data_IF_049992271521
#
_entry.id   IF_049992271521
#
_cell.length_a   1.000
_cell.length_b   1.000
_cell.length_c   1.000
_cell.angle_alpha   90.00
_cell.angle_beta   90.00
_cell.angle_gamma   90.00
#
_symmetry.space_group_name_H-M   'P 1'
#
loop_
_entity.id
_entity.type
_entity.pdbx_description
1 polymer ?
#
# COMPACT_ATOMS: atom_id res chain seq x y z
N UNK A 1 -19.24 33.27 4.95
CA UNK A 1 -17.59 32.13 5.95
C UNK A 1 -17.15 32.03 4.63
N UNK A 2 -15.85 31.54 4.79
CA UNK A 2 -14.69 31.63 3.34
C UNK A 2 -14.58 29.72 3.25
N UNK A 3 -15.74 29.52 2.36
CA UNK A 3 -16.02 28.44 2.22
C UNK A 3 -15.30 27.32 1.22
N UNK A 4 -13.85 27.54 1.34
CA UNK A 4 -12.96 26.91 0.33
C UNK A 4 -13.84 25.86 -0.35
N UNK A 5 -13.59 25.89 -1.76
CA UNK A 5 -14.28 25.16 -2.23
C UNK A 5 -14.02 23.47 -2.68
N UNK A 6 -14.83 22.67 -3.03
CA UNK A 6 -14.56 21.29 -3.21
C UNK A 6 -14.69 20.89 -4.80
N UNK A 7 -13.27 20.90 -5.28
CA UNK A 7 -12.94 20.28 -6.37
C UNK A 7 -13.63 19.42 -7.08
N UNK A 8 -14.17 19.00 -8.05
CA UNK A 8 -14.35 17.89 -8.98
C UNK A 8 -15.91 18.01 -9.80
N UNK A 9 -16.02 16.73 -10.72
CA UNK A 9 -17.07 16.96 -11.64
C UNK A 9 -18.58 16.88 -10.72
N UNK A 10 -18.09 16.36 -9.65
CA UNK A 10 -19.62 16.30 -8.29
C UNK A 10 -19.73 16.93 -7.31
N UNK A 11 -17.95 17.46 -7.40
CA UNK A 11 -17.70 18.74 -6.26
C UNK A 11 -18.07 17.96 -4.76
N UNK A 12 -19.22 17.92 -4.27
CA UNK A 12 -19.51 17.31 -2.78
C UNK A 12 -20.75 16.32 -3.12
N UNK A 13 -20.53 15.29 -2.21
CA UNK A 13 -21.91 13.77 -2.29
C UNK A 13 -21.68 13.82 -0.62
N UNK A 14 -23.51 14.15 -0.44
CA UNK A 14 -23.90 13.77 0.88
C UNK A 14 -24.94 12.82 0.78
N UNK A 15 -25.28 11.84 0.47
CA UNK A 15 -26.71 10.86 0.82
C UNK A 15 -26.53 9.71 0.66
N UNK A 16 -26.78 9.03 2.14
CA UNK A 16 -26.90 7.85 1.52
C UNK A 16 -26.93 6.55 0.88
N UNK A 17 -27.96 7.00 -0.46
CA UNK A 17 -28.05 6.68 -1.09
C UNK A 17 -27.10 6.88 -2.99
N UNK A 18 -26.68 8.03 -2.28
CA UNK A 18 -25.84 8.50 -3.41
C UNK A 18 -24.69 7.43 -4.21
N UNK A 19 -25.02 7.21 -5.59
CA UNK A 19 -24.00 6.27 -6.13
C UNK A 19 -23.89 7.01 -7.76
N UNK A 20 -22.10 6.66 -7.75
CA UNK A 20 -21.58 6.92 -8.94
C UNK A 20 -20.92 5.81 -9.45
N UNK A 21 -21.18 5.28 -9.91
CA UNK A 21 -20.98 4.52 -10.83
C UNK A 21 -20.90 4.03 -12.26
N UNK A 22 -19.81 2.96 -12.38
CA UNK A 22 -19.59 2.77 -14.05
C UNK A 22 -19.17 3.95 -14.96
N UNK A 23 -18.19 5.33 -14.46
CA UNK A 23 -17.89 6.48 -15.20
C UNK A 23 -16.44 6.59 -14.98
N UNK A 24 -15.83 6.53 -16.29
CA UNK A 24 -14.62 6.84 -16.82
C UNK A 24 -14.31 8.43 -17.04
N UNK A 25 -13.30 8.97 -16.82
CA UNK A 25 -12.61 10.68 -16.79
C UNK A 25 -11.00 10.16 -17.59
N UNK A 26 -11.07 10.72 -18.87
CA UNK A 26 -9.88 10.52 -19.30
C UNK A 26 -9.41 12.17 -19.50
N UNK A 27 -7.70 12.37 -19.36
CA UNK A 27 -7.24 13.28 -19.41
C UNK A 27 -8.09 14.57 -19.28
N UNK A 28 -8.41 14.64 -17.59
CA UNK A 28 -8.89 15.88 -16.49
C UNK A 28 -7.62 16.38 -16.12
N UNK A 29 -7.91 17.70 -16.08
CA UNK A 29 -6.99 18.67 -15.78
C UNK A 29 -7.15 19.51 -14.48
N UNK A 30 -7.07 19.27 -13.38
CA UNK A 30 -7.64 19.89 -12.40
C UNK A 30 -6.31 20.54 -11.60
N UNK A 31 -6.38 22.08 -12.03
CA UNK A 31 -6.14 23.17 -10.68
C UNK A 31 -7.12 23.32 -9.65
N UNK A 32 -6.83 23.01 -8.28
CA UNK A 32 -7.98 23.49 -7.98
C UNK A 32 -7.08 24.72 -6.30
N UNK A 33 -5.86 25.13 -6.60
CA UNK A 33 -5.31 25.69 -5.93
C UNK A 33 -5.28 25.94 -4.36
N UNK A 34 -6.15 26.69 -3.72
CA UNK A 34 -5.99 26.52 -2.46
C UNK A 34 -7.56 25.80 -1.67
N UNK A 35 -8.24 24.82 -2.78
CA UNK A 35 -9.69 24.08 -2.09
C UNK A 35 -9.36 22.59 -1.43
N UNK A 36 -10.09 22.68 -0.76
CA UNK A 36 -10.14 21.75 0.67
C UNK A 36 -9.85 20.47 0.55
N UNK A 37 -10.79 19.85 -0.91
CA UNK A 37 -10.88 18.57 -1.02
C UNK A 37 -10.98 19.06 -3.05
N UNK A 38 -10.05 17.91 -3.50
CA UNK A 38 -9.74 17.96 -4.83
C UNK A 38 -9.38 16.94 -5.24
N UNK A 39 -10.51 16.23 -6.34
CA UNK A 39 -10.28 15.42 -6.86
C UNK A 39 -10.76 15.21 -8.27
N UNK A 40 -10.66 14.56 -9.87
CA UNK A 40 -10.95 14.42 -10.79
C UNK A 40 -12.65 14.37 -10.74
N UNK A 41 -13.14 13.15 -9.98
CA UNK A 41 -14.75 12.74 -9.90
C UNK A 41 -15.47 13.83 -8.75
N UNK A 42 -14.65 13.63 -7.68
CA UNK A 42 -15.14 14.44 -6.81
C UNK A 42 -14.16 14.96 -5.48
N UNK A 43 -14.31 16.22 -5.03
CA UNK A 43 -13.84 17.05 -4.03
C UNK A 43 -14.04 16.60 -2.28
N UNK A 44 -15.20 16.21 -2.25
CA UNK A 44 -14.95 15.29 -0.97
C UNK A 44 -16.87 14.59 -1.01
N UNK A 45 -17.04 12.87 -0.65
CA UNK A 45 -17.82 12.38 -0.29
C UNK A 45 -18.28 12.35 1.14
N UNK A 46 -19.14 12.64 1.98
CA UNK A 46 -19.41 12.74 3.33
C UNK A 46 -20.12 11.42 3.33
N UNK A 47 -21.34 10.94 2.82
CA UNK A 47 -22.08 9.49 2.29
C UNK A 47 -22.13 9.20 0.93
N UNK A 48 -21.96 7.80 0.67
CA UNK A 48 -22.43 7.14 -0.68
C UNK A 48 -21.24 6.67 -0.91
N UNK A 49 -21.36 6.09 -2.20
CA UNK A 49 -20.35 4.99 -3.06
C UNK A 49 -20.11 5.67 -4.36
N UNK A 50 -18.89 4.78 -4.61
CA UNK A 50 -18.14 5.23 -5.80
C UNK A 50 -17.73 3.59 -6.25
N UNK A 51 -17.86 3.77 -7.52
CA UNK A 51 -18.23 1.89 -8.03
C UNK A 51 -17.80 1.93 -9.02
N UNK A 52 -16.57 1.11 -9.87
CA UNK A 52 -16.24 0.91 -10.74
C UNK A 52 -16.12 2.44 -11.65
N UNK A 53 -14.90 3.41 -11.14
CA UNK A 53 -15.31 4.53 -11.92
C UNK A 53 -13.54 4.75 -11.76
N UNK A 54 -13.01 5.17 -12.93
CA UNK A 54 -11.43 5.71 -13.25
C UNK A 54 -11.20 7.16 -13.90
N UNK A 55 -9.95 6.99 -13.53
CA UNK A 55 -9.43 8.17 -13.84
C UNK A 55 -8.10 7.58 -14.97
N UNK A 56 -8.02 8.36 -16.29
CA UNK A 56 -6.92 8.18 -17.23
C UNK A 56 -6.15 9.21 -17.53
N UNK A 57 -5.04 9.32 -17.39
CA UNK A 57 -3.93 10.18 -17.64
C UNK A 57 -4.36 11.62 -17.13
N UNK A 58 -4.39 12.57 -17.63
CA UNK A 58 -4.71 13.87 -16.92
C UNK A 58 -3.49 14.08 -15.34
N UNK A 59 -3.84 15.76 -15.07
CA UNK A 59 -3.24 15.46 -13.57
C UNK A 59 -4.41 16.54 -12.86
N UNK A 60 -3.90 15.99 -11.51
CA UNK A 60 -4.75 16.85 -10.52
C UNK A 60 -3.96 17.67 -9.11
N UNK A 61 -3.87 18.81 -9.16
CA UNK A 61 -2.87 19.79 -8.24
C UNK A 61 -3.63 20.91 -7.29
N UNK A 62 -3.26 20.84 -6.17
CA UNK A 62 -3.75 22.04 -5.23
C UNK A 62 -3.23 21.79 -3.85
N UNK A 63 -4.14 22.31 -2.79
CA UNK A 63 -3.21 22.11 -1.72
C UNK A 63 -3.83 21.26 -0.02
N UNK A 64 -4.73 21.13 -0.25
CA UNK A 64 -5.88 20.43 1.06
C UNK A 64 -5.47 18.95 1.03
N UNK A 65 -6.85 18.29 0.91
CA UNK A 65 -6.81 16.72 0.10
C UNK A 65 -7.16 16.59 -1.39
N UNK A 66 -5.75 16.24 -1.55
CA UNK A 66 -5.61 15.48 -3.11
C UNK A 66 -5.52 14.49 -3.32
N UNK A 67 -6.71 13.99 -4.49
CA UNK A 67 -6.39 12.95 -4.86
C UNK A 67 -6.77 12.84 -6.48
N UNK A 68 -6.42 11.79 -7.35
CA UNK A 68 -6.56 11.29 -8.36
C UNK A 68 -8.19 11.32 -8.75
N UNK A 69 -8.95 10.90 -7.88
CA UNK A 69 -10.07 10.38 -8.08
C UNK A 69 -10.78 11.05 -6.92
N UNK A 70 -10.44 11.17 -5.58
CA UNK A 70 -11.71 11.99 -4.77
C UNK A 70 -10.67 12.46 -3.72
N UNK A 71 -10.47 13.97 -3.56
CA UNK A 71 -10.25 14.70 -2.46
C UNK A 71 -10.13 13.67 -1.34
N UNK A 72 -11.22 13.68 -0.57
CA UNK A 72 -11.91 13.56 0.79
C UNK A 72 -12.89 12.12 1.03
N UNK A 73 -12.76 11.20 1.43
CA UNK A 73 -13.63 10.06 1.54
C UNK A 73 -14.27 9.75 2.93
N UNK A 74 -15.18 9.61 3.55
CA UNK A 74 -15.71 9.05 4.38
C UNK A 74 -16.88 8.23 3.55
N UNK A 75 -17.51 7.95 2.67
CA UNK A 75 -18.16 7.12 1.81
C UNK A 75 -17.54 5.78 1.22
N UNK A 76 -18.10 5.18 0.52
CA UNK A 76 -17.41 3.94 0.26
C UNK A 76 -16.65 4.32 -1.37
N UNK A 77 -15.44 3.69 -1.71
CA UNK A 77 -14.92 3.74 -3.05
C UNK A 77 -14.44 2.05 -3.29
N UNK A 78 -14.56 1.30 -4.30
CA UNK A 78 -14.36 0.23 -4.46
C UNK A 78 -14.58 0.07 -6.03
N UNK A 79 -13.62 -1.01 -6.35
CA UNK A 79 -13.28 -1.53 -7.74
C UNK A 79 -12.86 -0.02 -8.49
N UNK A 80 -11.93 0.70 -8.15
CA UNK A 80 -12.14 2.40 -8.87
C UNK A 80 -10.45 1.95 -8.60
N UNK A 81 -9.55 2.96 -10.22
CA UNK A 81 -8.38 3.32 -9.88
C UNK A 81 -8.59 4.87 -10.87
N UNK A 82 -6.92 5.76 -10.54
CA UNK A 82 -6.86 6.70 -11.17
C UNK A 82 -4.78 6.58 -11.81
N UNK A 83 -4.81 6.66 -12.76
CA UNK A 83 -3.53 6.65 -13.71
C UNK A 83 -2.68 7.98 -13.62
N UNK A 84 -3.79 9.36 -13.19
CA UNK A 84 -2.96 10.74 -13.54
C UNK A 84 -2.15 11.13 -12.43
N UNK A 85 -1.30 12.12 -12.97
CA UNK A 85 -0.20 12.32 -11.87
C UNK A 85 -0.88 13.05 -10.69
N UNK A 86 -0.98 13.46 -9.63
CA UNK A 86 -1.02 14.38 -8.20
C UNK A 86 0.18 14.55 -7.90
N UNK A 87 -0.35 16.49 -7.61
CA UNK A 87 0.73 17.20 -6.82
C UNK A 87 -0.24 17.45 -5.40
N UNK A 88 0.18 17.43 -4.71
CA UNK A 88 -0.55 17.79 -3.74
C UNK A 88 0.20 18.73 -2.16
N UNK A 89 -0.26 19.36 -1.36
CA UNK A 89 0.46 19.69 -0.02
C UNK A 89 0.07 18.77 1.22
N UNK A 90 -1.26 18.83 1.91
CA UNK A 90 -0.99 18.32 2.76
C UNK A 90 -1.37 16.86 3.11
N UNK A 91 -2.46 16.66 2.02
CA UNK A 91 -2.98 15.01 2.22
C UNK A 91 -2.90 14.38 0.54
N UNK A 92 -2.03 13.81 0.31
CA UNK A 92 -1.99 13.78 -1.76
C UNK A 92 -1.86 12.49 -1.23
N UNK A 93 -2.60 11.81 -2.28
CA UNK A 93 -2.73 10.54 -2.50
C UNK A 93 -3.29 10.15 -3.79
N UNK A 94 -2.58 8.83 -4.47
CA UNK A 94 -2.92 8.84 -6.15
C UNK A 94 -4.38 8.74 -6.59
N UNK A 95 -4.95 7.96 -5.54
CA UNK A 95 -6.26 7.83 -5.87
C UNK A 95 -7.23 8.73 -4.74
N UNK A 96 -6.92 8.97 -3.61
CA UNK A 96 -7.62 9.80 -2.56
C UNK A 96 -6.66 10.33 -1.26
N UNK A 97 -6.98 11.55 -1.29
CA UNK A 97 -5.92 12.59 -0.76
C UNK A 97 -6.16 12.28 0.78
N UNK A 98 -7.17 12.00 1.42
CA UNK A 98 -8.05 11.48 2.91
C UNK A 98 -9.18 10.66 2.85
N UNK A 99 -8.97 10.10 3.58
CA UNK A 99 -9.89 8.82 4.03
C UNK A 99 -10.05 8.52 5.67
N UNK A 100 -11.61 8.74 5.83
CA UNK A 100 -12.06 9.32 7.29
C UNK A 100 -13.34 8.48 7.61
N UNK A 101 -13.15 7.50 8.46
CA UNK A 101 -14.29 6.75 8.83
C UNK A 101 -14.50 7.56 9.88
N UNK A 102 -15.90 6.82 10.72
CA UNK A 102 -16.05 7.63 11.94
C UNK A 102 -16.14 6.77 13.02
N UNK A 103 -14.94 5.96 13.01
CA UNK A 103 -14.64 5.11 14.21
C UNK A 103 -15.26 3.51 14.04
N UNK A 104 -15.02 2.69 15.04
CA UNK A 104 -16.07 1.65 15.83
C UNK A 104 -17.23 2.27 16.41
N UNK A 105 -17.36 3.34 16.58
CA UNK A 105 -19.00 4.14 16.92
C UNK A 105 -20.28 3.30 16.70
N UNK A 106 -20.82 2.41 16.95
CA UNK A 106 -21.82 2.05 16.59
C UNK A 106 -23.09 2.94 16.48
N UNK A 107 -23.51 2.60 14.91
CA UNK A 107 -24.72 3.26 14.70
C UNK A 107 -24.19 4.35 13.46
N UNK A 108 -23.24 4.33 13.12
CA UNK A 108 -23.41 5.54 11.52
C UNK A 108 -23.09 4.48 11.16
N UNK A 109 -23.49 4.67 9.38
CA UNK A 109 -23.33 3.69 8.04
C UNK A 109 -22.13 3.96 7.07
N UNK A 110 -21.54 5.22 8.25
CA UNK A 110 -20.25 5.46 6.80
C UNK A 110 -19.07 5.26 7.30
N UNK A 111 -18.00 4.35 6.73
CA UNK A 111 -16.89 3.83 7.33
C UNK A 111 -15.39 3.99 6.78
N UNK A 112 -15.54 4.63 5.55
CA UNK A 112 -14.41 5.56 5.07
C UNK A 112 -13.86 4.07 4.09
N UNK A 113 -14.49 3.41 3.60
CA UNK A 113 -14.36 2.40 2.91
C UNK A 113 -13.32 2.04 1.27
N UNK A 114 -12.40 1.96 1.45
CA UNK A 114 -11.41 1.80 -0.14
C UNK A 114 -11.35 0.34 -0.30
N UNK A 115 -11.59 0.24 -1.30
CA UNK A 115 -11.72 -1.78 -1.59
C UNK A 115 -11.22 -2.20 -3.03
N UNK A 116 -10.53 -2.96 -3.00
CA UNK A 116 -9.99 -3.17 -5.01
C UNK A 116 -9.84 -2.01 -5.27
N UNK A 117 -9.03 -0.93 -5.08
CA UNK A 117 -8.62 0.07 -5.74
C UNK A 117 -6.94 -0.22 -6.30
N UNK A 118 -6.62 0.94 -7.05
CA UNK A 118 -4.85 1.47 -7.20
C UNK A 118 -5.34 2.14 -7.98
N UNK A 119 -3.36 2.98 -7.60
CA UNK A 119 -3.05 4.18 -8.83
C UNK A 119 -1.69 3.70 -8.70
N UNK A 120 -1.40 4.31 -10.32
CA UNK A 120 -0.08 4.19 -10.94
C UNK A 120 0.57 5.54 -11.39
N UNK A 121 -0.36 6.61 -11.33
CA UNK A 121 0.05 8.13 -11.88
C UNK A 121 1.26 8.70 -10.53
N UNK A 122 1.94 9.11 -11.01
CA UNK A 122 3.09 9.76 -10.28
C UNK A 122 2.40 10.92 -8.85
N UNK A 123 3.14 10.39 -7.81
CA UNK A 123 2.39 11.46 -6.73
C UNK A 123 3.81 11.70 -6.16
N UNK A 124 3.34 13.62 -5.85
CA UNK A 124 4.54 14.38 -5.24
C UNK A 124 3.86 15.19 -4.21
N UNK A 125 4.16 14.95 -2.90
CA UNK A 125 3.41 16.26 -1.62
C UNK A 125 4.50 16.49 -0.74
N UNK A 126 3.87 17.01 0.35
CA UNK A 126 4.83 17.43 1.13
C UNK A 126 4.89 17.12 2.49
N UNK A 127 3.20 17.09 2.98
CA UNK A 127 2.79 16.36 4.20
C UNK A 127 2.69 14.85 3.99
N UNK A 128 1.24 14.10 4.49
CA UNK A 128 1.20 13.15 4.20
C UNK A 128 1.02 12.60 2.75
N UNK A 129 2.00 11.61 2.28
CA UNK A 129 1.83 11.24 0.63
C UNK A 129 1.79 10.08 1.03
N UNK A 130 0.43 9.04 -0.10
CA UNK A 130 0.54 7.51 -0.19
C UNK A 130 0.48 7.60 -1.73
N UNK A 131 0.87 6.12 -2.32
CA UNK A 131 0.72 6.20 -3.84
C UNK A 131 -0.88 5.84 -4.23
N UNK A 132 -1.66 5.32 -3.18
CA UNK A 132 -2.84 5.14 -3.20
C UNK A 132 -4.03 6.46 -2.37
N UNK A 133 -3.24 6.69 -1.26
CA UNK A 133 -4.09 7.05 -0.33
C UNK A 133 -3.49 8.71 0.57
N UNK A 134 -3.24 9.57 0.78
CA UNK A 134 -2.64 10.18 1.56
C UNK A 134 -2.87 9.98 2.84
N UNK A 135 -4.23 10.20 3.65
CA UNK A 135 -3.72 9.94 5.21
C UNK A 135 -5.27 8.91 5.08
N UNK A 136 -5.65 8.09 6.38
CA UNK A 136 -6.66 7.36 6.38
C UNK A 136 -6.76 6.89 7.94
N UNK A 137 -7.75 8.08 8.42
CA UNK A 137 -8.07 7.80 9.72
C UNK A 137 -8.98 7.11 10.18
N UNK A 138 -9.04 6.47 10.86
CA UNK A 138 -10.55 5.63 11.39
C UNK A 138 -11.64 4.44 10.55
N UNK A 139 -10.45 4.38 9.39
CA UNK A 139 -11.09 4.56 8.34
C UNK A 139 -10.48 3.25 7.99
N UNK A 140 -10.67 2.10 6.47
CA UNK A 140 -10.42 1.25 6.04
C UNK A 140 -10.01 1.12 4.53
N UNK A 141 -8.43 0.35 4.44
CA UNK A 141 -8.59 0.05 2.98
C UNK A 141 -7.70 -0.96 2.93
N UNK A 142 -8.28 -1.79 2.21
CA UNK A 142 -8.41 -3.46 1.83
C UNK A 142 -8.40 -3.62 0.52
N UNK A 143 -7.82 -4.84 0.23
CA UNK A 143 -6.96 -5.20 -1.56
C UNK A 143 -6.60 -4.48 -2.22
N UNK A 144 -5.86 -3.53 -2.09
CA UNK A 144 -5.96 -2.27 -2.71
C UNK A 144 -4.16 -2.83 -3.01
N UNK A 145 -3.62 -1.71 -3.95
CA UNK A 145 -2.56 -1.71 -4.43
C UNK A 145 -1.92 -0.22 -5.02
N UNK A 146 -0.44 0.05 -4.81
CA UNK A 146 -0.05 0.93 -5.49
C UNK A 146 1.76 0.71 -6.53
N UNK A 147 1.49 1.37 -7.65
CA UNK A 147 2.97 1.15 -8.56
C UNK A 147 3.29 2.59 -8.66
N UNK A 148 2.75 3.52 -7.91
CA UNK A 148 2.92 4.84 -8.26
C UNK A 148 4.63 5.62 -8.20
N UNK A 149 5.40 5.91 -8.68
CA UNK A 149 6.48 6.33 -8.24
C UNK A 149 6.27 7.40 -6.86
N UNK A 150 6.35 7.34 -5.36
CA UNK A 150 5.95 8.62 -4.56
C UNK A 150 7.42 9.56 -4.04
N UNK A 151 7.18 10.66 -4.66
CA UNK A 151 8.35 11.90 -3.48
C UNK A 151 7.85 12.41 -2.78
N UNK A 152 8.09 12.44 -1.66
CA UNK A 152 7.94 13.78 -0.64
C UNK A 152 8.64 14.37 0.30
N UNK A 153 8.41 14.49 1.29
CA UNK A 153 8.73 15.30 2.54
C UNK A 153 8.77 15.02 4.31
N UNK A 154 7.15 14.73 4.17
CA UNK A 154 6.99 14.31 5.35
C UNK A 154 6.58 12.92 5.50
N UNK A 155 5.48 12.09 6.13
CA UNK A 155 5.21 10.91 6.20
C UNK A 155 5.00 10.22 4.98
N UNK A 156 6.01 9.63 3.82
CA UNK A 156 5.77 9.25 2.67
C UNK A 156 5.67 7.87 3.15
N UNK A 157 4.13 6.91 2.36
CA UNK A 157 4.25 6.04 1.54
C UNK A 157 4.19 5.20 0.59
N UNK A 158 4.60 3.77 -0.09
CA UNK A 158 3.63 3.75 -0.98
C UNK A 158 2.86 3.20 -1.32
N UNK A 159 1.91 3.13 -0.33
CA UNK A 159 0.64 3.05 -0.45
C UNK A 159 -0.24 4.33 0.16
N UNK A 160 0.25 4.21 1.34
CA UNK A 160 -0.25 5.07 2.22
C UNK A 160 1.05 5.48 3.29
N UNK A 161 0.14 7.25 3.21
CA UNK A 161 1.35 8.44 4.10
C UNK A 161 1.29 8.11 5.64
N UNK A 162 -0.13 8.39 6.20
CA UNK A 162 -0.24 8.28 7.28
C UNK A 162 -1.54 7.44 7.64
N UNK A 163 -1.58 6.53 8.44
CA UNK A 163 -2.49 5.31 9.10
C UNK A 163 -2.60 5.34 10.41
N UNK A 164 -3.79 5.73 10.73
CA UNK A 164 -4.86 5.22 12.08
C UNK A 164 -6.09 5.00 12.11
N UNK A 165 -6.11 3.38 11.02
CA UNK A 165 -7.13 3.06 10.77
C UNK A 165 -6.48 1.58 10.54
N UNK A 166 -7.17 1.27 9.45
CA UNK A 166 -7.01 -0.39 8.76
C UNK A 166 -6.79 -0.31 7.66
N UNK A 167 -5.38 -1.11 7.30
CA UNK A 167 -4.43 -1.50 5.87
C UNK A 167 -4.49 -2.89 6.17
N UNK A 168 -4.77 -3.66 5.00
CA UNK A 168 -5.24 -4.96 4.76
C UNK A 168 -5.22 -5.96 3.64
N UNK A 169 -4.08 -6.77 3.45
CA UNK A 169 -4.46 -7.19 1.84
C UNK A 169 -3.69 -6.44 1.09
N UNK A 170 -3.02 -5.54 1.12
CA UNK A 170 -2.51 -4.41 0.44
C UNK A 170 -1.01 -4.87 0.22
N UNK A 171 -0.68 -4.35 -1.39
CA UNK A 171 1.21 -4.58 -1.67
C UNK A 171 1.60 -2.84 -2.60
N UNK A 172 2.42 -2.68 -2.28
CA UNK A 172 3.21 -2.07 -2.83
C UNK A 172 4.36 -2.22 -4.02
N UNK A 173 4.37 -1.67 -5.23
CA UNK A 173 5.27 -2.10 -5.86
C UNK A 173 6.15 -1.18 -6.34
N UNK A 174 6.52 0.46 -6.04
CA UNK A 174 7.12 1.54 -6.37
C UNK A 174 8.07 1.97 -5.99
N UNK A 175 8.71 2.88 -6.47
CA UNK A 175 9.85 3.83 -5.48
C UNK A 175 9.43 4.57 -5.24
N UNK A 176 9.68 5.45 -3.56
CA UNK A 176 9.51 6.00 -2.65
C UNK A 176 10.75 6.59 -2.60
N UNK A 177 11.11 8.04 -2.45
CA UNK A 177 12.07 9.10 -2.25
C UNK A 177 11.72 10.03 -1.80
N UNK A 178 12.02 10.03 -0.27
CA UNK A 178 11.45 11.47 0.59
C UNK A 178 12.28 11.27 1.92
N UNK A 179 11.95 12.47 2.53
CA UNK A 179 12.80 12.89 3.96
C UNK A 179 12.72 11.96 5.33
N UNK A 180 11.47 12.19 5.60
CA UNK A 180 10.79 11.60 7.06
C UNK A 180 10.01 10.73 7.17
N UNK A 181 10.03 9.47 8.05
CA UNK A 181 8.72 8.73 8.17
C UNK A 181 8.14 8.07 6.83
N UNK A 182 9.74 7.55 6.00
CA UNK A 182 9.74 6.52 4.52
C UNK A 182 8.99 5.27 5.05
N UNK A 183 7.99 4.50 4.00
CA UNK A 183 7.47 3.41 4.23
C UNK A 183 7.18 2.87 2.96
N UNK A 184 7.75 2.13 2.65
CA UNK A 184 7.78 0.88 1.33
C UNK A 184 6.16 0.77 1.07
N UNK A 185 5.29 0.73 2.15
CA UNK A 185 4.03 0.44 2.33
C UNK A 185 3.19 1.70 3.07
N UNK A 186 3.52 1.89 4.23
CA UNK A 186 3.11 2.83 5.15
C UNK A 186 3.92 3.81 5.49
N UNK A 187 4.05 4.95 5.51
CA UNK A 187 4.82 6.05 6.15
C UNK A 187 5.09 6.37 8.18
N UNK A 188 3.83 6.52 8.18
CA UNK A 188 3.42 6.52 9.48
C UNK A 188 2.15 5.86 9.56
N UNK A 189 2.54 5.18 10.81
CA UNK A 189 1.58 3.58 11.40
C UNK A 189 1.23 4.06 12.82
N UNK A 190 -0.09 4.28 13.18
CA UNK A 190 -1.05 4.54 14.50
C UNK A 190 -1.95 3.68 14.67
N UNK A 191 -2.51 3.10 13.04
CA UNK A 191 -3.28 1.49 13.35
C UNK A 191 -2.74 0.21 12.97
N UNK A 192 -3.51 -0.26 11.93
CA UNK A 192 -3.20 -1.58 11.85
C UNK A 192 -2.93 -1.64 10.80
N UNK A 193 -1.67 -2.03 10.13
CA UNK A 193 -1.09 -3.14 9.23
C UNK A 193 -1.18 -4.29 9.15
N UNK A 194 -2.21 -4.85 8.35
CA UNK A 194 -2.26 -6.88 8.65
C UNK A 194 -2.09 -7.33 7.54
N UNK A 195 -1.16 -8.51 7.27
CA UNK A 195 -1.41 -9.00 5.80
C UNK A 195 -1.08 -8.55 4.68
N UNK A 196 -0.01 -7.91 4.63
CA UNK A 196 0.40 -6.74 3.28
C UNK A 196 1.70 -6.98 3.49
N UNK A 197 2.46 -6.36 2.42
CA UNK A 197 3.63 -6.22 1.87
C UNK A 197 4.40 -5.09 0.84
N UNK A 198 5.30 -5.23 0.86
CA UNK A 198 6.16 -4.13 0.17
C UNK A 198 7.23 -4.88 -0.53
N UNK A 199 7.28 -4.45 -2.09
CA UNK A 199 8.58 -4.76 -2.62
C UNK A 199 8.85 -3.41 -3.22
N UNK A 200 8.61 -2.48 -2.62
CA UNK A 200 9.23 -0.96 -2.79
C UNK A 200 10.47 -0.59 -2.87
N UNK A 201 11.47 0.51 -3.39
CA UNK A 201 12.65 0.49 -3.29
C UNK A 201 12.31 1.86 -2.66
N UNK A 202 12.98 1.94 -1.59
CA UNK A 202 13.01 3.05 -0.72
C UNK A 202 13.87 3.35 -0.80
N UNK A 203 14.53 4.95 -0.50
CA UNK A 203 15.04 6.07 -0.76
C UNK A 203 14.48 6.88 0.27
N UNK A 204 15.08 7.08 1.87
CA UNK A 204 14.83 8.02 2.95
C UNK A 204 15.92 8.85 3.51
N UNK A 205 15.89 10.12 4.59
CA UNK A 205 16.66 10.45 5.19
C UNK A 205 16.69 9.94 6.73
N UNK A 206 15.15 9.83 7.35
CA UNK A 206 15.12 9.48 8.84
C UNK A 206 13.70 8.23 8.97
N UNK A 207 14.06 7.36 9.39
CA UNK A 207 12.98 6.66 10.07
C UNK A 207 12.64 6.09 9.21
N UNK A 208 13.52 5.23 7.92
CA UNK A 208 13.02 4.42 6.60
C UNK A 208 12.79 3.03 6.56
N UNK A 209 11.94 2.19 6.40
CA UNK A 209 11.50 1.10 6.52
C UNK A 209 10.95 0.55 5.18
N UNK A 210 11.58 -0.53 4.77
CA UNK A 210 11.23 -1.60 3.84
C UNK A 210 9.51 -1.21 3.58
N UNK A 211 8.51 -1.56 5.00
CA UNK A 211 7.25 -1.55 5.15
C UNK A 211 6.67 -0.77 5.32
N UNK A 212 7.00 -0.07 6.71
CA UNK A 212 6.56 1.33 7.66
C UNK A 212 8.09 2.09 7.96
N UNK A 213 7.74 2.93 7.74
CA UNK A 213 8.80 4.09 8.38
C UNK A 213 8.84 4.21 9.70
N UNK A 214 7.53 5.13 10.16
CA UNK A 214 7.18 4.66 11.80
C UNK A 214 6.41 3.83 12.53
N UNK A 215 6.12 3.09 13.18
CA UNK A 215 5.11 2.76 13.84
C UNK A 215 4.97 3.01 15.02
N UNK A 216 3.95 3.83 15.71
CA UNK A 216 3.86 4.36 16.95
C UNK A 216 2.12 4.25 17.81
N UNK A 217 1.80 4.67 18.95
CA UNK A 217 0.82 4.84 19.55
C UNK A 217 -0.33 4.15 19.17
N UNK A 218 0.14 2.84 19.46
CA UNK A 218 -0.72 1.12 19.27
C UNK A 218 -1.11 0.93 17.43
N UNK A 219 0.13 1.46 17.21
CA UNK A 219 0.51 0.86 16.10
C UNK A 219 0.73 -0.57 15.86
N UNK A 220 0.01 -1.79 15.12
CA UNK A 220 0.25 -2.52 15.07
C UNK A 220 0.31 -3.42 13.64
N UNK A 221 1.63 -4.14 13.41
CA UNK A 221 2.11 -4.49 11.90
C UNK A 221 1.96 -6.13 12.26
N UNK A 222 1.31 -6.77 11.56
CA UNK A 222 0.95 -7.99 12.06
C UNK A 222 1.18 -8.38 10.47
N UNK A 223 1.80 -10.19 9.94
CA UNK A 223 1.56 -10.66 9.56
C UNK A 223 1.99 -9.94 7.79
N UNK A 224 3.27 -9.04 7.70
CA UNK A 224 3.27 -8.63 6.84
C UNK A 224 4.78 -8.81 6.33
N UNK A 225 5.41 -8.27 5.35
CA UNK A 225 6.94 -8.60 4.75
C UNK A 225 7.12 -7.34 3.52
N UNK A 226 8.51 -7.45 3.92
CA UNK A 226 9.39 -6.42 3.02
C UNK A 226 10.31 -6.84 2.06
N UNK A 227 10.51 -6.60 1.03
CA UNK A 227 11.27 -7.54 0.01
C UNK A 227 12.24 -6.61 -1.18
N UNK A 228 11.86 -4.86 -0.96
CA UNK A 228 12.72 -3.82 -1.45
C UNK A 228 13.72 -3.24 -1.18
N UNK A 229 14.79 -2.60 -1.21
CA UNK A 229 15.79 -2.20 -1.02
C UNK A 229 15.30 -1.02 -0.20
N UNK A 230 16.33 -0.90 0.79
CA UNK A 230 15.82 0.23 2.07
C UNK A 230 17.35 1.09 1.97
N UNK A 231 16.74 2.09 1.65
CA UNK A 231 18.19 3.02 1.76
C UNK A 231 18.10 4.31 2.49
N UNK A 232 18.66 4.80 3.77
CA UNK A 232 18.36 5.68 4.80
C UNK A 232 19.62 6.65 5.14
N UNK A 233 19.67 6.86 6.08
CA UNK A 233 20.50 7.97 6.74
C UNK A 233 20.31 7.66 8.54
N UNK A 234 19.18 7.50 8.81
CA UNK A 234 18.94 7.21 10.47
C UNK A 234 18.08 6.44 10.49
N UNK A 235 17.87 5.87 11.63
CA UNK A 235 16.73 4.67 11.82
C UNK A 235 16.29 3.80 11.02
N UNK A 236 17.39 2.90 10.36
CA UNK A 236 16.58 2.62 8.95
C UNK A 236 16.84 0.85 9.39
N UNK A 237 15.95 0.96 8.75
CA UNK A 237 15.18 -1.15 8.99
C UNK A 237 14.82 -2.02 7.87
N UNK A 238 15.18 -2.95 7.45
CA UNK A 238 14.74 -3.50 6.24
C UNK A 238 12.99 -3.76 6.69
N UNK A 239 12.39 -3.60 7.30
CA UNK A 239 10.63 -4.01 7.61
C UNK A 239 10.45 -2.56 8.55
N UNK A 240 10.61 -1.88 9.89
CA UNK A 240 10.13 -0.82 9.88
C UNK A 240 11.39 -0.12 10.57
N UNK A 241 11.55 1.24 9.99
CA UNK A 241 12.63 2.54 10.51
C UNK A 241 12.97 2.31 11.88
N UNK A 242 11.34 2.78 12.51
CA UNK A 242 11.37 3.48 14.23
C UNK A 242 10.13 2.65 14.57
N UNK A 243 10.45 2.11 15.70
CA UNK A 243 9.04 1.07 16.38
C UNK A 243 9.31 1.84 17.71
N UNK A 244 8.31 3.33 17.82
CA UNK A 244 7.88 3.75 19.13
C UNK A 244 7.00 3.93 20.08
N UNK A 245 7.63 3.88 21.30
CA UNK A 245 6.84 4.32 22.35
C UNK A 245 6.90 5.60 22.52
N UNK A 246 5.16 5.99 22.52
CA UNK A 246 4.52 7.24 23.15
C UNK A 246 4.07 6.89 24.36
N UNK A 247 4.88 8.17 25.00
CA UNK A 247 4.42 8.29 27.10
C UNK A 247 3.16 9.67 26.44
N UNK A 248 1.30 9.37 26.69
CA UNK A 248 0.92 10.04 27.10
C UNK A 248 0.70 10.62 28.09
N UNK A 249 -0.15 12.07 27.67
CA UNK A 249 0.11 13.02 29.03
C UNK A 249 -0.74 12.99 30.08
N UNK A 250 -1.40 11.11 30.53
CA UNK A 250 -1.98 10.66 31.73
C UNK A 250 -0.85 9.83 32.17
N UNK A 251 0.40 9.64 31.53
CA UNK A 251 1.32 8.57 32.12
C UNK A 251 0.79 6.83 31.28
N UNK A 252 -0.06 6.99 30.57
CA UNK A 252 -0.54 5.65 29.86
C UNK A 252 0.53 5.74 28.28
N UNK A 253 1.46 3.91 28.76
CA UNK A 253 2.13 3.88 27.75
C UNK A 253 1.76 3.43 26.74
N UNK A 254 1.91 3.57 25.20
CA UNK A 254 1.60 3.34 23.97
C UNK A 254 2.57 2.62 23.14
N UNK A 255 2.29 1.81 22.95
CA UNK A 255 3.78 0.73 22.00
C UNK A 255 3.20 0.85 20.65
N UNK A 256 4.49 0.70 19.78
CA UNK A 256 4.27 0.08 18.63
C UNK A 256 4.46 -1.13 18.62
N UNK A 257 3.61 -2.47 17.86
CA UNK A 257 4.04 -3.74 17.82
C UNK A 257 4.20 -4.28 16.29
N UNK A 258 5.25 -5.06 15.88
CA UNK A 258 5.34 -5.72 15.43
C UNK A 258 5.57 -7.19 15.40
N UNK A 259 4.15 -8.07 15.18
CA UNK A 259 4.24 -9.18 15.24
C UNK A 259 4.04 -10.32 13.63
N UNK A 260 4.89 -11.55 13.75
CA UNK A 260 4.68 -12.34 12.60
C UNK A 260 5.02 -11.60 11.19
N UNK A 261 6.00 -11.08 11.48
CA UNK A 261 6.47 -10.09 10.20
C UNK A 261 8.05 -10.75 9.49
N UNK A 262 8.23 -10.18 8.26
CA UNK A 262 9.49 -10.59 8.08
C UNK A 262 9.93 -9.44 6.89
N UNK A 263 11.38 -9.35 6.93
CA UNK A 263 11.98 -8.82 5.21
C UNK A 263 13.34 -9.46 5.63
N UNK A 264 13.37 -9.31 3.98
CA UNK A 264 14.17 -9.95 3.01
C UNK A 264 14.86 -9.03 2.01
N UNK A 265 15.13 -7.69 2.34
CA UNK A 265 15.66 -6.71 1.88
C UNK A 265 17.00 -6.11 2.28
N UNK A 266 17.67 -5.65 0.87
CA UNK A 266 19.39 -5.15 1.39
C UNK A 266 18.65 -3.70 1.96
N UNK A 267 19.89 -3.67 2.86
CA UNK A 267 19.51 -2.30 4.16
C UNK A 267 20.73 -1.81 4.14
N UNK A 268 20.65 -0.62 4.08
CA UNK A 268 21.69 0.38 3.68
C UNK A 268 21.74 1.72 4.43
N UNK A 269 22.42 2.15 5.17
CA UNK A 269 21.91 3.69 6.53
C UNK A 269 23.53 4.08 6.89
N UNK A 270 23.59 5.10 7.52
CA UNK A 270 24.34 5.34 8.47
C UNK A 270 24.54 5.45 9.78
N UNK A 271 23.63 5.80 10.29
CA UNK A 271 23.24 5.21 11.71
C UNK A 271 22.14 4.17 12.25
N UNK A 272 21.81 3.59 12.93
CA UNK A 272 21.06 2.75 13.74
C UNK A 272 20.47 1.92 12.62
N UNK A 273 21.22 1.38 11.97
CA UNK A 273 20.50 0.32 11.14
C UNK A 273 20.08 -1.55 11.57
N UNK A 274 19.15 -1.51 11.19
CA UNK A 274 18.81 -3.18 11.36
C UNK A 274 17.79 -3.80 10.03
N UNK A 275 18.11 -5.18 10.48
CA UNK A 275 17.79 -5.87 9.52
C UNK A 275 16.56 -5.83 8.93
N UNK A 276 15.42 -5.71 10.29
CA UNK A 276 13.98 -5.51 10.96
C UNK A 276 13.63 -4.75 11.29
N UNK A 277 14.54 -3.87 12.35
CA UNK A 277 13.84 -3.25 12.71
C UNK A 277 14.97 -1.71 12.87
N UNK A 278 15.06 -1.17 12.87
CA UNK A 278 16.05 0.24 12.47
C UNK A 278 16.65 0.67 14.22
N UNK A 279 15.66 1.27 14.72
CA UNK A 279 15.24 2.11 16.22
C UNK A 279 14.33 1.15 17.01
N UNK A 280 13.92 1.05 17.99
CA UNK A 280 12.90 0.55 18.60
C UNK A 280 13.43 1.02 20.34
N UNK A 281 12.37 1.63 20.70
CA UNK A 281 12.22 2.80 21.67
C UNK A 281 11.04 1.77 22.60
N UNK A 282 11.56 0.83 23.19
CA UNK A 282 10.92 -0.29 23.79
C UNK A 282 9.39 -0.29 23.58
N UNK A 283 9.40 -0.43 21.47
CA UNK A 283 8.29 -1.29 21.48
C UNK A 283 8.39 -2.36 21.02
N UNK A 284 7.10 -3.58 21.08
CA UNK A 284 7.13 -5.19 20.95
C UNK A 284 7.23 -5.79 19.86
N UNK A 285 8.54 -6.37 19.75
CA UNK A 285 8.49 -7.26 18.09
C UNK A 285 8.71 -8.74 18.71
N UNK A 286 7.91 -9.50 17.90
CA UNK A 286 7.84 -10.68 18.63
C UNK A 286 7.63 -11.71 16.95
N UNK A 287 7.69 -12.82 17.34
CA UNK A 287 7.64 -13.56 16.09
C UNK A 287 8.24 -13.58 14.88
N UNK A 288 8.99 -12.41 14.92
CA UNK A 288 9.51 -11.59 13.40
C UNK A 288 11.18 -11.83 12.76
N UNK A 289 11.00 -12.25 11.64
CA UNK A 289 12.51 -12.38 11.44
C UNK A 289 13.11 -11.91 10.62
N UNK A 290 14.52 -11.66 10.05
CA UNK A 290 15.21 -10.68 9.00
C UNK A 290 15.85 -11.67 8.29
N UNK A 291 16.37 -11.60 6.90
CA UNK A 291 17.70 -12.29 6.13
C UNK A 291 18.74 -11.89 6.38
N UNK A 292 19.72 -12.27 7.32
CA UNK A 292 20.97 -11.66 7.50
C UNK A 292 21.71 -11.83 6.44
N UNK A 293 21.41 -12.66 5.37
CA UNK A 293 22.92 -12.33 4.30
C UNK A 293 21.98 -11.67 3.21
N UNK A 294 20.89 -11.30 2.92
CA UNK A 294 20.40 -10.33 2.22
C UNK A 294 20.45 -8.61 2.40
N UNK A 295 20.05 -9.05 3.61
CA UNK A 295 19.83 -7.17 4.84
C UNK A 295 21.43 -6.85 4.92
N UNK A 296 22.59 -7.82 4.94
CA UNK A 296 23.76 -7.76 4.77
C UNK A 296 24.19 -6.86 6.48
N UNK A 297 22.99 -7.19 7.05
CA UNK A 297 22.97 -6.31 8.82
C UNK A 297 23.04 -8.26 9.57
N UNK A 298 24.27 -8.08 10.81
CA UNK A 298 24.01 -8.91 11.65
C UNK A 298 23.26 -8.98 12.84
N UNK A 299 22.60 -7.74 12.75
CA UNK A 299 22.03 -7.02 13.86
C UNK A 299 20.67 -6.42 13.91
N UNK A 300 20.03 -6.23 14.60
CA UNK A 300 18.33 -5.14 14.38
C UNK A 300 18.52 -4.95 15.58
N UNK A 301 17.26 -3.71 15.90
CA UNK A 301 16.97 -3.64 17.49
C UNK A 301 15.80 -4.05 17.40
N UNK A 302 15.43 -5.74 17.08
CA UNK A 302 14.29 -5.99 17.26
C UNK A 302 14.03 -7.27 16.31
N UNK A 303 13.65 -8.79 16.81
CA UNK A 303 13.30 -9.44 15.83
C UNK A 303 14.38 -10.67 16.18
N UNK A 304 14.49 -11.78 15.14
CA UNK A 304 15.60 -12.82 15.03
C UNK A 304 16.13 -13.05 13.43
N UNK A 305 17.69 -12.53 13.45
CA UNK A 305 17.94 -12.98 12.43
C UNK A 305 18.14 -14.68 11.95
N UNK A 306 17.78 -14.74 11.03
CA UNK A 306 18.33 -16.21 10.15
C UNK A 306 18.82 -16.21 8.71
N UNK A 307 19.44 -16.96 8.29
CA UNK A 307 20.11 -17.27 7.13
C UNK A 307 19.32 -17.14 5.90
N UNK A 308 19.54 -17.55 4.46
CA UNK A 308 18.22 -17.39 3.56
C UNK A 308 17.87 -18.61 3.38
N UNK A 309 18.30 -19.85 3.92
CA UNK A 309 18.18 -20.97 3.61
C UNK A 309 17.05 -21.61 4.92
N UNK A 310 17.40 -21.05 5.92
CA UNK A 310 15.81 -20.87 7.17
C UNK A 310 14.69 -20.05 6.98
N UNK A 311 15.09 -18.68 6.33
CA UNK A 311 14.04 -17.98 5.63
C UNK A 311 13.36 -18.88 4.42
N UNK A 312 13.71 -19.35 3.61
CA UNK A 312 12.81 -20.18 3.22
C UNK A 312 12.39 -21.37 3.73
N UNK A 313 12.40 -21.57 4.58
CA UNK A 313 12.39 -23.24 5.12
C UNK A 313 10.77 -22.91 6.07
N UNK A 314 9.74 -23.13 5.76
CA UNK A 314 8.40 -23.01 6.39
C UNK A 314 8.36 -23.41 7.70
N UNK A 315 9.31 -24.36 8.12
CA UNK A 315 9.24 -24.92 9.68
C UNK A 315 9.96 -24.03 10.47
N UNK A 316 10.92 -23.18 9.96
CA UNK A 316 11.68 -21.82 10.51
C UNK A 316 10.27 -20.97 11.23
N UNK A 317 9.10 -20.79 10.47
CA UNK A 317 8.11 -19.80 10.99
C UNK A 317 7.06 -20.74 11.52
N UNK A 318 6.62 -21.74 11.16
CA UNK A 318 5.87 -22.91 12.31
C UNK A 318 6.22 -22.80 13.27
N UNK A 319 7.53 -23.17 13.43
CA UNK A 319 8.88 -23.36 15.40
C UNK A 319 7.56 -22.00 16.31
N UNK A 320 7.61 -21.15 15.55
CA UNK A 320 7.24 -20.08 16.27
C UNK A 320 6.07 -19.38 16.11
N UNK A 321 4.56 -19.94 15.98
CA UNK A 321 3.52 -19.86 15.46
C UNK A 321 2.78 -19.18 14.38
N UNK A 322 3.61 -19.19 13.24
CA UNK A 322 2.76 -18.72 11.90
C UNK A 322 1.68 -19.75 11.32
N UNK A 323 0.65 -19.09 11.08
CA UNK A 323 -0.54 -19.71 10.77
C UNK A 323 -0.26 -20.18 9.22
N UNK A 324 -0.46 -21.03 8.45
CA UNK A 324 0.32 -21.87 6.95
C UNK A 324 -1.14 -22.55 7.26
N UNK A 325 -1.41 -22.06 5.13
CA UNK A 325 -2.64 -22.82 4.79
C UNK A 325 -2.23 -24.40 4.92
N UNK A 326 -3.00 -25.55 5.59
CA UNK A 326 -3.27 -26.30 5.70
C UNK A 326 -2.49 -27.10 7.06
N UNK A 327 -2.21 -26.20 8.10
CA UNK A 327 -1.75 -25.88 9.04
C UNK A 327 -3.26 -25.54 10.15
N UNK A 328 -3.12 -26.63 11.59
CA UNK A 328 -4.02 -26.58 12.22
C UNK A 328 -3.74 -26.24 13.55
N UNK A 329 -2.62 -26.51 13.59
CA UNK A 329 -2.00 -25.95 15.19
C UNK A 329 -1.53 -24.99 15.75
N UNK A 330 -1.02 -24.04 14.51
CA UNK A 330 -1.03 -22.53 14.91
C UNK A 330 -2.14 -21.66 14.38
N UNK A 331 -3.42 -22.44 14.18
CA UNK A 331 -4.69 -21.24 13.39
C UNK A 331 -5.23 -22.29 12.33
N UNK A 332 -6.48 -21.57 12.23
CA UNK A 332 -7.04 -22.10 10.83
C UNK A 332 -7.44 -20.72 9.96
N UNK A 333 -6.70 -19.38 10.10
CA UNK A 333 -6.77 -18.57 9.24
C UNK A 333 -5.87 -18.48 8.07
N UNK A 334 -5.66 -19.55 8.03
CA UNK A 334 -4.77 -19.69 6.63
C UNK A 334 -3.73 -18.22 6.38
N UNK A 335 -2.61 -17.95 6.70
CA UNK A 335 -2.21 -16.13 6.44
C UNK A 335 -1.23 -16.41 5.33
N UNK A 336 -0.64 -17.45 5.29
CA UNK A 336 1.09 -17.68 4.95
C UNK A 336 0.88 -19.08 3.95
N UNK A 337 1.23 -18.92 3.07
CA UNK A 337 1.52 -20.27 2.13
C UNK A 337 3.34 -20.62 1.65
N UNK A 338 4.11 -21.60 1.62
CA UNK A 338 5.06 -21.54 0.76
C UNK A 338 4.90 -21.69 -0.66
N UNK A 339 5.05 -20.89 -1.35
CA UNK A 339 5.06 -20.76 -2.52
C UNK A 339 5.40 -22.24 -3.52
N UNK A 340 4.74 -22.43 -4.57
CA UNK A 340 5.11 -23.52 -5.38
C UNK A 340 6.47 -23.41 -5.83
N UNK A 341 7.44 -23.60 -5.99
CA UNK A 341 9.04 -24.12 -5.98
C UNK A 341 10.04 -23.66 -5.11
N UNK A 342 9.88 -23.51 -3.80
CA UNK A 342 10.39 -22.77 -2.62
C UNK A 342 10.41 -21.19 -2.72
N UNK A 343 10.89 -20.86 -1.90
CA UNK A 343 11.16 -19.46 -1.94
C UNK A 343 10.72 -19.29 -0.28
N UNK A 344 10.62 -17.69 -0.51
CA UNK A 344 10.36 -17.28 0.81
C UNK A 344 8.80 -17.34 0.95
N UNK A 345 7.91 -17.29 2.43
CA UNK A 345 6.47 -17.69 2.52
C UNK A 345 6.19 -16.28 1.96
N UNK A 346 4.70 -16.24 1.43
CA UNK A 346 3.66 -15.44 0.84
C UNK A 346 2.75 -15.34 1.42
N UNK A 347 1.84 -13.99 1.85
CA UNK A 347 0.64 -13.97 2.22
C UNK A 347 -0.02 -14.85 1.12
N UNK A 348 -1.30 -15.87 1.67
CA UNK A 348 -2.35 -16.86 0.77
C UNK A 348 -2.90 -16.22 -0.01
N UNK A 349 -3.12 -15.30 0.11
CA UNK A 349 -4.15 -14.39 -0.97
C UNK A 349 -3.57 -13.36 -2.03
N UNK A 350 -2.29 -13.69 -2.17
CA UNK A 350 -1.24 -13.72 -3.40
C UNK A 350 -1.53 -14.52 -3.94
N UNK A 351 -2.08 -15.64 -3.69
CA UNK A 351 -2.23 -17.14 -4.95
C UNK A 351 -3.45 -17.00 -4.88
N UNK A 352 -4.49 -16.64 -4.23
CA UNK A 352 -5.79 -16.79 -4.81
C UNK A 352 -6.16 -16.52 -5.90
N UNK A 353 -6.70 -17.10 -6.78
CA UNK A 353 -6.96 -17.04 -7.96
C UNK A 353 -7.35 -15.94 -8.57
N UNK A 354 -6.57 -14.96 -9.27
CA UNK A 354 -6.98 -14.40 -10.16
C UNK A 354 -7.41 -14.94 -10.50
N UNK A 355 -8.57 -14.23 -11.63
CA UNK A 355 -9.21 -15.13 -12.65
C UNK A 355 -8.38 -15.78 -13.59
N UNK A 356 -8.03 -17.13 -14.03
CA UNK A 356 -7.09 -17.52 -15.05
C UNK A 356 -6.83 -16.74 -15.81
N UNK A 357 -5.50 -16.75 -16.05
CA UNK A 357 -4.99 -16.16 -16.78
C UNK A 357 -6.01 -16.64 -18.73
N UNK A 358 -6.02 -15.58 -19.27
CA UNK A 358 -6.13 -16.43 -20.58
C UNK A 358 -5.41 -17.55 -21.16
N UNK A 359 -5.99 -18.16 -21.64
CA UNK A 359 -4.79 -19.18 -22.15
C UNK A 359 -4.19 -18.70 -23.62
N UNK A 360 -3.09 -18.26 -23.45
CA UNK A 360 -2.50 -17.73 -24.59
C UNK A 360 -1.40 -18.73 -25.87
N UNK A 361 -1.38 -18.73 -26.65
CA UNK A 361 -1.30 -19.50 -27.87
C UNK A 361 0.44 -19.86 -27.52
N UNK A 362 0.93 -19.68 -26.74
CA UNK A 362 2.12 -19.75 -26.14
C UNK A 362 2.99 -18.57 -25.56
N UNK A 363 4.53 -18.99 -24.75
CA UNK A 363 4.75 -17.94 -24.30
C UNK A 363 4.79 -18.16 -22.84
N UNK A 364 5.33 -17.47 -21.82
CA UNK A 364 5.68 -17.19 -20.35
C UNK A 364 5.66 -15.95 -19.92
N UNK A 365 5.31 -14.61 -21.13
CA UNK A 365 5.25 -13.18 -20.55
C UNK A 365 6.68 -12.70 -20.49
N UNK A 366 8.09 -13.37 -20.37
CA UNK A 366 8.91 -12.75 -20.55
C UNK A 366 9.34 -12.09 -21.70
N UNK A 367 10.48 -10.95 -21.19
CA UNK A 367 10.40 -10.75 -22.75
C UNK A 367 11.37 -11.56 -23.76
N UNK A 368 12.05 -12.53 -23.35
CA UNK A 368 12.44 -13.37 -24.63
C UNK A 368 11.78 -14.80 -24.80
N UNK A 369 10.53 -14.56 -24.34
CA UNK A 369 9.47 -15.56 -24.26
C UNK A 369 7.98 -15.24 -24.11
N UNK A 370 7.77 -14.34 -24.96
CA UNK A 370 6.44 -13.08 -24.78
C UNK A 370 5.34 -14.31 -25.09
N UNK A 371 4.32 -13.69 -24.35
CA UNK A 371 2.86 -14.08 -24.79
C UNK A 371 2.43 -14.10 -25.70
N UNK A 372 1.61 -15.35 -26.73
CA UNK A 372 1.71 -15.68 -28.17
C UNK A 372 0.70 -14.93 -28.14
N UNK A 373 -0.41 -14.03 -29.14
CA UNK A 373 -1.48 -13.74 -29.40
C UNK A 373 -2.48 -13.87 -30.89
N UNK A 374 -3.19 -14.89 -30.90
CA UNK A 374 -3.70 -15.66 -31.98
C UNK A 374 -5.14 -15.29 -32.41
N UNK A 375 -6.09 -14.83 -31.31
CA UNK A 375 -7.08 -14.80 -31.33
C UNK A 375 -7.78 -13.35 -30.48
N UNK A 376 -8.80 -12.65 -30.95
CA UNK A 376 -9.71 -11.89 -30.26
C UNK A 376 -9.78 -12.10 -28.52
N UNK A 377 -10.50 -12.83 -28.12
CA UNK A 377 -10.51 -13.43 -26.47
C UNK A 377 -9.19 -12.95 -25.99
N UNK A 378 -8.01 -14.10 -26.27
CA UNK A 378 -7.00 -13.71 -26.14
C UNK A 378 -6.30 -12.26 -25.73
N UNK A 379 -6.39 -11.46 -26.76
CA UNK A 379 -5.84 -9.72 -27.00
C UNK A 379 -7.01 -9.41 -25.83
N UNK A 380 -8.92 -9.33 -26.17
CA UNK A 380 -9.03 -8.62 -25.31
C UNK A 380 -8.98 -9.14 -24.01
N UNK A 381 -8.58 -10.17 -23.33
CA UNK A 381 -7.97 -10.94 -22.08
C UNK A 381 -7.13 -9.99 -21.04
N UNK A 382 -6.10 -9.59 -21.81
CA UNK A 382 -5.39 -8.90 -21.78
C UNK A 382 -5.61 -7.27 -21.06
N UNK A 383 -6.30 -6.43 -21.02
CA UNK A 383 -6.99 -5.23 -20.44
C UNK A 383 -7.53 -5.29 -19.45
N UNK A 384 -7.64 -6.82 -18.86
CA UNK A 384 -8.73 -6.97 -17.72
C UNK A 384 -7.86 -7.52 -16.52
N UNK A 385 -6.47 -7.92 -16.62
CA UNK A 385 -5.80 -8.75 -15.50
C UNK A 385 -4.30 -7.68 -15.47
N UNK A 386 -4.07 -7.55 -13.97
CA UNK A 386 -3.28 -6.61 -13.64
C UNK A 386 -2.19 -7.08 -13.63
N UNK A 387 -2.07 -8.62 -14.11
CA UNK A 387 -0.99 -9.57 -14.03
C UNK A 387 -0.27 -9.26 -15.30
N UNK A 388 -0.66 -8.98 -16.33
CA UNK A 388 -0.63 -9.16 -17.81
C UNK A 388 -0.02 -7.50 -18.18
N UNK A 389 0.03 -6.90 -17.71
CA UNK A 389 -0.19 -5.51 -17.80
C UNK A 389 1.93 -4.79 -17.65
N UNK A 390 2.69 -6.26 -17.23
CA UNK A 390 4.20 -6.43 -16.93
C UNK A 390 4.63 -7.11 -17.90
N UNK A 391 3.77 -7.83 -18.46
CA UNK A 391 3.91 -8.90 -19.05
C UNK A 391 4.47 -8.66 -20.98
N UNK A 392 5.33 -9.38 -21.37
CA UNK A 392 5.70 -9.10 -23.29
C UNK A 392 4.78 -10.39 -24.04
N UNK A 393 4.07 -9.32 -25.10
CA UNK A 393 3.41 -9.85 -25.95
C UNK A 393 3.27 -9.52 -27.22
N UNK A 394 3.50 -10.52 -28.25
CA UNK A 394 3.39 -10.56 -29.65
C UNK A 394 2.25 -11.46 -30.24
N UNK A 395 2.03 -10.55 -31.20
CA UNK A 395 0.88 -10.73 -32.21
C UNK A 395 1.38 -11.45 -33.25
N UNK A 396 0.78 -12.76 -33.20
CA UNK A 396 1.23 -13.75 -34.50
C UNK A 396 0.40 -14.19 -35.41
N UNK A 397 -1.00 -13.73 -35.26
CA UNK A 397 -1.99 -13.82 -36.25
C UNK A 397 -2.51 -12.08 -36.55
N UNK A 398 -3.33 -11.68 -37.63
CA UNK A 398 -3.54 -10.82 -37.71
C UNK A 398 -5.74 -11.33 -37.22
N UNK A 399 -5.87 -10.01 -35.78
CA UNK A 399 -7.12 -10.17 -35.37
C UNK A 399 -8.00 -9.12 -35.84
N UNK A 400 -9.30 -9.96 -36.24
CA UNK A 400 -10.59 -9.13 -36.69
C UNK A 400 -11.63 -9.01 -35.12
N UNK A 401 -11.46 -7.79 -34.56
CA UNK A 401 -12.68 -7.83 -33.17
C UNK A 401 -13.87 -8.11 -33.89
N UNK A 402 -14.98 -8.21 -33.84
CA UNK A 402 -16.28 -8.38 -34.26
C UNK A 402 -17.37 -7.15 -33.60
#
# INVERSE_FOLDING_TARGET
STDLPCVGIFGYIDGPDARISNLGLIDPNVDAGTGIGIGSLAGWIEMGAITNCYVVDGSVSGKGYVGGLVGKNAGSITDCYATGSVTGISFVGGLVGGNRGLGRISGWRSTGNIDRCYATGNVTGYGAVGGLVGANHYATVMNCFSTTDVIGEGSVGGLVGENDGDVGNCYSYCTVDAEDMVGGLVGRNEGIVMASCSSASVQGREEVGGLVGRNSYHGEIVDCYARGDVLGQWDVGGLVGNNHLVVGRGGGQYYGTVRTCYSATAVSGDEQIGGLVGYNQSGGVYDSFWDIEISGQTTSAGGVGKTTAQMQTAGTFLDTGWDFVDETENGTEDIWIEPDGGGYPILWWQLSPLPELPTFSGGTGEPDEPYLISTADELNGIGHKPRLMVAHFKLINDIDLA
#
